data_IF_359006802590
#
_entry.id   IF_359006802590
#
_cell.length_a   1.000
_cell.length_b   1.000
_cell.length_c   1.000
_cell.angle_alpha   90.00
_cell.angle_beta   90.00
_cell.angle_gamma   90.00
#
_symmetry.space_group_name_H-M   'P 1'
#
loop_
_entity.id
_entity.type
_entity.pdbx_description
1 polymer ?
#
# COMPACT_ATOMS: atom_id res chain seq x y z
N UNK A 1 -20.39 -8.01 -9.87
CA UNK A 1 -19.64 -9.08 -10.59
C UNK A 1 -18.00 -7.94 -11.21
N UNK A 2 -18.30 -6.70 -10.90
CA UNK A 2 -17.10 -5.78 -11.06
C UNK A 2 -16.34 -5.33 -9.68
N UNK A 3 -16.90 -5.72 -8.63
CA UNK A 3 -15.63 -4.78 -7.60
C UNK A 3 -14.88 -6.05 -7.31
N UNK A 4 -15.21 -7.24 -7.63
CA UNK A 4 -14.87 -8.55 -7.27
C UNK A 4 -12.95 -8.34 -7.91
N UNK A 5 -13.27 -8.05 -9.22
CA UNK A 5 -12.08 -7.95 -9.85
C UNK A 5 -11.35 -6.43 -9.30
N UNK A 6 -11.10 -5.71 -8.96
CA UNK A 6 -10.07 -5.04 -8.20
C UNK A 6 -9.43 -4.93 -7.11
N UNK A 7 -10.29 -6.26 -6.54
CA UNK A 7 -9.38 -6.51 -4.91
C UNK A 7 -9.19 -7.96 -4.85
N UNK A 8 -8.51 -8.60 -6.25
CA UNK A 8 -8.69 -9.86 -6.54
C UNK A 8 -7.31 -10.57 -6.06
N UNK A 9 -7.38 -11.53 -5.92
CA UNK A 9 -6.25 -12.35 -4.62
C UNK A 9 -5.33 -12.26 -5.62
N UNK A 10 -4.88 -11.82 -6.71
CA UNK A 10 -3.56 -11.45 -7.54
C UNK A 10 -2.99 -9.98 -7.34
N UNK A 11 -3.79 -9.03 -6.42
CA UNK A 11 -3.16 -7.69 -6.53
C UNK A 11 -2.14 -7.83 -4.81
N UNK A 12 -2.76 -8.55 -4.01
CA UNK A 12 -1.80 -8.25 -2.78
C UNK A 12 -1.85 -10.11 -2.34
N UNK A 13 -0.77 -10.53 -2.03
CA UNK A 13 -0.20 -11.60 -1.99
C UNK A 13 -0.82 -11.87 -0.31
N UNK A 14 -1.49 -13.11 -0.38
CA UNK A 14 -2.44 -13.52 1.01
C UNK A 14 -1.57 -13.97 2.06
N UNK A 15 -0.22 -14.49 2.02
CA UNK A 15 0.30 -14.87 2.78
C UNK A 15 1.69 -13.78 3.12
N UNK A 16 2.27 -12.85 2.38
CA UNK A 16 3.10 -12.10 2.84
C UNK A 16 2.44 -10.81 2.68
N UNK A 17 1.82 -10.42 1.94
CA UNK A 17 1.09 -8.98 1.51
C UNK A 17 2.05 -8.06 0.43
N UNK A 18 2.80 -9.02 -0.32
CA UNK A 18 3.42 -8.58 -1.35
C UNK A 18 2.42 -8.12 -2.55
N UNK A 19 2.83 -6.74 -2.83
CA UNK A 19 1.61 -5.90 -4.01
C UNK A 19 2.34 -6.84 -5.11
N UNK A 20 1.64 -6.68 -6.34
CA UNK A 20 1.81 -7.04 -7.47
C UNK A 20 2.92 -6.25 -8.13
N UNK A 21 2.63 -4.71 -7.51
CA UNK A 21 3.53 -3.76 -8.16
C UNK A 21 5.14 -3.06 -7.51
N UNK A 22 5.10 -4.70 -6.25
CA UNK A 22 6.35 -4.32 -5.29
C UNK A 22 7.65 -4.85 -6.04
N UNK A 23 7.23 -5.37 -7.26
CA UNK A 23 8.71 -5.98 -7.92
C UNK A 23 8.74 -4.74 -9.51
N UNK A 24 7.56 -3.77 -9.48
CA UNK A 24 8.12 -2.45 -10.19
C UNK A 24 9.12 -1.47 -9.74
N UNK A 25 8.10 -0.74 -8.59
CA UNK A 25 8.54 0.37 -8.00
C UNK A 25 7.93 0.31 -6.77
N UNK A 26 8.08 1.44 -5.64
CA UNK A 26 7.67 1.93 -4.84
C UNK A 26 6.53 2.59 -4.21
N UNK A 27 6.66 3.77 -5.61
CA UNK A 27 5.56 5.03 -5.79
C UNK A 27 4.20 4.02 -6.57
N UNK A 28 4.73 2.97 -7.37
CA UNK A 28 3.26 2.25 -7.82
C UNK A 28 2.42 1.49 -6.95
N UNK A 29 3.61 0.60 -6.34
CA UNK A 29 3.00 -0.55 -4.81
C UNK A 29 1.65 0.57 -4.06
N UNK A 30 2.66 1.94 -3.80
CA UNK A 30 2.09 2.91 -2.73
C UNK A 30 0.17 3.89 -3.39
N UNK A 31 0.52 3.60 -4.81
CA UNK A 31 -0.15 4.48 -5.70
C UNK A 31 -1.60 3.03 -5.94
N UNK A 32 -1.32 1.97 -5.90
CA UNK A 32 -2.17 0.90 -6.21
C UNK A 32 -2.79 0.70 -4.49
N UNK A 33 -2.25 0.54 -3.69
CA UNK A 33 -2.61 0.63 -2.46
C UNK A 33 -3.57 1.59 -1.49
N UNK A 34 -3.51 3.17 -1.92
CA UNK A 34 -3.93 4.20 -1.44
C UNK A 34 -5.12 4.37 -2.74
N UNK A 35 -5.29 4.00 -3.82
CA UNK A 35 -6.40 3.92 -4.72
C UNK A 35 -7.55 2.41 -3.59
N UNK A 36 -7.06 1.34 -3.43
CA UNK A 36 -7.91 0.91 -2.96
C UNK A 36 -8.87 1.13 -1.72
N UNK A 37 -7.61 1.69 -0.72
CA UNK A 37 -7.88 2.32 0.13
C UNK A 37 -9.17 3.21 0.37
N UNK A 38 -9.17 3.91 -0.95
CA UNK A 38 -9.66 5.06 -0.93
C UNK A 38 -11.41 4.32 -1.62
N UNK A 39 -11.08 3.20 -2.59
CA UNK A 39 -12.58 2.89 -2.62
C UNK A 39 -12.85 2.37 -1.50
N UNK A 40 -12.59 1.68 -0.44
CA UNK A 40 -12.89 1.05 0.46
C UNK A 40 -13.42 1.74 1.28
N UNK A 41 -13.34 3.13 1.83
CA UNK A 41 -13.79 4.10 2.60
C UNK A 41 -14.82 5.06 1.74
N UNK A 42 -14.80 4.80 0.26
CA UNK A 42 -16.40 5.68 -0.26
C UNK A 42 -16.78 4.53 0.20
N UNK A 43 -16.85 3.00 0.17
CA UNK A 43 -18.06 2.09 0.11
C UNK A 43 -18.13 2.11 1.69
N UNK A 44 -17.73 2.20 2.80
CA UNK A 44 -17.50 2.14 3.70
C UNK A 44 -18.53 3.52 4.10
N UNK A 45 -18.61 4.31 3.67
CA UNK A 45 -19.14 5.78 4.09
C UNK A 45 -20.97 5.60 3.20
N UNK A 46 -21.25 4.76 2.56
CA UNK A 46 -22.44 4.15 1.89
C UNK A 46 -22.91 3.12 2.49
N UNK A 47 -22.48 2.38 3.46
CA UNK A 47 -22.64 1.25 4.30
C UNK A 47 -22.43 -0.02 3.98
N UNK A 48 -21.30 -0.23 3.29
CA UNK A 48 -20.49 -1.75 2.43
C UNK A 48 -19.50 -1.71 2.62
N UNK A 49 -19.35 -2.77 3.66
CA UNK A 49 -17.98 -2.87 3.65
C UNK A 49 -17.31 -3.69 2.97
N UNK A 50 -15.93 -2.89 2.62
CA UNK A 50 -14.99 -3.79 1.18
C UNK A 50 -13.64 -4.00 2.19
N UNK A 51 -13.48 -3.09 3.60
CA UNK A 51 -12.04 -3.61 4.25
C UNK A 51 -11.67 -4.55 4.45
N UNK A 52 -13.00 -5.13 4.99
CA UNK A 52 -12.75 -6.85 5.42
C UNK A 52 -12.72 -8.39 4.50
N UNK A 53 -12.78 -7.61 3.02
CA UNK A 53 -12.86 -8.57 1.84
C UNK A 53 -11.38 -9.21 1.92
N UNK A 54 -11.72 -10.79 1.50
CA UNK A 54 -9.92 -11.12 1.70
C UNK A 54 -9.60 -11.94 2.91
N UNK A 55 -10.30 -11.58 3.68
CA UNK A 55 -9.53 -12.30 5.18
C UNK A 55 -8.63 -10.78 5.44
N UNK A 56 -8.87 -9.36 5.63
CA UNK A 56 -8.29 -8.13 5.54
C UNK A 56 -7.20 -8.01 4.56
N UNK A 57 -7.22 -8.49 3.60
CA UNK A 57 -5.87 -8.49 2.84
C UNK A 57 -4.76 -7.20 2.77
N UNK A 58 -5.76 -6.09 2.29
CA UNK A 58 -5.40 -4.46 1.93
C UNK A 58 -4.52 -4.66 3.49
N UNK A 59 -4.63 -4.31 4.71
CA UNK A 59 -3.34 -3.89 5.63
C UNK A 59 -2.19 -5.01 5.74
N UNK A 60 -2.26 -6.45 4.91
CA UNK A 60 -1.17 -7.08 5.12
C UNK A 60 -0.35 -5.75 3.63
N UNK A 61 -0.54 -5.78 2.65
CA UNK A 61 -0.22 -4.93 1.91
C UNK A 61 0.17 -4.01 2.31
N UNK A 62 -0.21 -2.92 2.84
CA UNK A 62 0.06 -2.20 3.64
C UNK A 62 1.30 -1.98 4.76
N UNK A 63 1.16 -3.14 5.55
CA UNK A 63 2.47 -3.22 6.58
C UNK A 63 3.57 -3.68 5.56
N UNK A 64 3.46 -4.86 4.67
CA UNK A 64 5.03 -5.23 4.00
C UNK A 64 5.27 -4.33 3.50
N UNK A 65 4.46 -2.93 1.96
CA UNK A 65 5.21 -1.68 1.78
C UNK A 65 6.04 -0.69 2.86
N UNK A 66 5.39 -1.00 3.78
CA UNK A 66 5.88 0.30 4.71
C UNK A 66 7.09 -0.15 5.39
N UNK A 67 6.91 -1.76 5.99
CA UNK A 67 7.79 -2.45 6.23
C UNK A 67 9.63 -2.17 5.44
N UNK A 68 8.77 -2.51 4.36
CA UNK A 68 10.12 -2.33 3.22
C UNK A 68 10.44 -0.39 3.02
N UNK A 69 9.93 0.05 2.84
CA UNK A 69 10.14 0.83 2.64
C UNK A 69 10.86 1.96 3.80
N UNK A 70 11.10 1.41 5.10
CA UNK A 70 11.40 1.76 6.45
C UNK A 70 12.67 1.40 6.53
N UNK A 71 13.08 0.46 5.64
CA UNK A 71 14.47 -0.47 5.34
C UNK A 71 14.66 -1.48 5.91
N UNK A 72 13.56 -2.26 6.51
CA UNK A 72 13.41 -3.62 6.98
C UNK A 72 13.02 -4.70 5.71
N UNK A 73 13.53 -5.72 6.25
CA UNK A 73 13.76 -7.25 5.52
C UNK A 73 12.44 -7.43 5.36
N UNK A 74 11.80 -8.09 3.84
CA UNK A 74 11.17 -8.43 3.47
C UNK A 74 10.89 -9.75 3.12
N UNK A 75 9.65 -10.77 2.96
CA UNK A 75 10.18 -11.92 1.86
C UNK A 75 9.82 -11.09 0.41
N UNK A 76 10.55 -11.62 -0.37
CA UNK A 76 9.97 -11.71 -2.24
C UNK A 76 9.94 -11.99 -2.92
N UNK A 77 8.98 -12.61 -3.49
CA UNK A 77 8.65 -13.62 -4.54
C UNK A 77 8.52 -13.21 -5.66
N UNK A 78 9.12 -13.54 -6.62
CA UNK A 78 9.08 -12.90 -8.42
C UNK A 78 7.82 -13.56 -9.03
N UNK A 79 6.85 -13.14 -9.69
CA UNK A 79 5.52 -12.73 -10.41
C UNK A 79 5.14 -12.49 -11.17
N UNK A 80 6.15 -13.13 -12.14
CA UNK A 80 6.24 -12.77 -13.49
C UNK A 80 4.77 -12.64 -14.46
N UNK A 81 3.95 -13.23 -13.96
CA UNK A 81 2.74 -13.65 -14.66
C UNK A 81 1.41 -12.91 -14.08
N UNK A 82 1.79 -12.15 -13.07
CA UNK A 82 0.89 -11.18 -11.97
C UNK A 82 1.26 -9.90 -12.41
N UNK A 83 2.49 -9.57 -12.84
CA UNK A 83 3.11 -8.62 -13.26
C UNK A 83 2.75 -7.52 -14.77
N UNK A 84 2.70 -8.61 -15.51
CA UNK A 84 2.19 -8.38 -16.69
C UNK A 84 3.09 -7.66 -17.85
N UNK A 85 3.06 -6.84 -18.99
CA UNK A 85 4.12 -6.80 -20.44
C UNK A 85 4.35 -5.15 -19.80
N UNK A 86 3.50 -4.76 -18.56
CA UNK A 86 3.73 -2.96 -18.50
C UNK A 86 4.74 -3.14 -17.48
N UNK A 87 4.84 -4.05 -16.78
CA UNK A 87 5.84 -3.58 -15.32
C UNK A 87 7.34 -3.36 -15.35
N UNK A 88 7.30 -3.75 -16.59
CA UNK A 88 8.93 -3.74 -17.18
C UNK A 88 9.12 -2.02 -17.81
N UNK A 89 8.63 -1.01 -18.14
CA UNK A 89 8.78 0.30 -18.92
C UNK A 89 9.02 1.02 -18.18
N UNK A 90 9.04 1.33 -16.85
CA UNK A 90 9.64 2.24 -16.01
C UNK A 90 10.88 1.55 -15.37
N UNK A 91 10.92 0.30 -14.92
CA UNK A 91 12.35 -0.17 -14.42
C UNK A 91 13.36 -0.10 -15.65
N UNK A 92 14.56 0.29 -14.97
CA UNK A 92 15.58 0.52 -15.43
C UNK A 92 16.48 -0.72 -15.93
N UNK A 93 17.58 -0.68 -16.63
CA UNK A 93 17.89 -2.28 -17.33
C UNK A 93 18.70 -2.92 -15.84
N UNK A 94 18.79 -2.31 -14.56
CA UNK A 94 19.41 -3.05 -13.44
C UNK A 94 18.04 -3.71 -12.60
N UNK A 95 17.26 -2.59 -12.19
CA UNK A 95 15.77 -3.08 -11.75
C UNK A 95 15.70 -4.43 -12.68
N UNK A 96 15.12 -4.63 -14.28
CA UNK A 96 15.06 -5.18 -14.98
C UNK A 96 15.58 -6.74 -14.63
N UNK A 97 16.80 -6.46 -14.09
CA UNK A 97 17.99 -7.78 -14.25
C UNK A 97 17.60 -8.62 -12.75
N UNK A 98 17.50 -7.47 -11.49
CA UNK A 98 17.41 -7.75 -10.66
C UNK A 98 15.84 -8.55 -10.17
N UNK A 99 14.54 -8.21 -10.72
CA UNK A 99 13.86 -8.88 -10.89
C UNK A 99 13.78 -9.87 -11.44
N UNK A 100 14.35 -10.31 -12.62
CA UNK A 100 14.39 -11.52 -13.24
C UNK A 100 15.45 -12.28 -12.43
N UNK A 101 15.78 -12.12 -12.31
CA UNK A 101 16.47 -12.57 -10.88
C UNK A 101 16.11 -13.45 -9.85
N UNK A 102 14.75 -12.88 -9.31
CA UNK A 102 13.99 -13.03 -7.98
C UNK A 102 14.51 -11.85 -6.55
N UNK A 103 15.25 -11.22 -7.03
CA UNK A 103 15.87 -9.96 -6.67
C UNK A 103 14.91 -8.92 -6.30
N UNK A 104 14.88 -8.13 -4.97
CA UNK A 104 13.99 -6.91 -4.80
C UNK A 104 14.88 -5.64 -5.84
N UNK A 105 13.83 -4.86 -6.49
CA UNK A 105 13.49 -4.22 -7.12
C UNK A 105 13.92 -2.92 -5.82
N UNK A 106 14.77 -2.01 -5.74
CA UNK A 106 14.91 -1.04 -4.60
C UNK A 106 14.53 0.24 -5.43
N UNK A 107 14.49 0.59 -6.61
CA UNK A 107 13.40 1.65 -7.10
C UNK A 107 12.90 2.08 -6.12
N UNK A 108 12.87 3.65 -5.89
CA UNK A 108 11.77 4.79 -5.05
C UNK A 108 11.95 4.26 -3.77
N UNK A 109 13.05 3.23 -3.06
CA UNK A 109 12.86 3.10 -1.96
C UNK A 109 12.97 4.09 -0.60
N UNK A 110 12.34 3.85 0.17
CA UNK A 110 12.42 5.03 1.37
C UNK A 110 11.27 6.10 1.25
N UNK A 111 10.92 6.21 -0.28
CA UNK A 111 9.98 7.21 -0.40
C UNK A 111 8.49 6.89 -0.25
N UNK A 112 7.41 7.71 0.56
CA UNK A 112 6.55 7.61 0.65
C UNK A 112 5.43 8.48 0.40
N UNK A 113 3.79 7.97 0.22
CA UNK A 113 2.82 8.72 -0.48
C UNK A 113 2.30 9.06 0.90
N UNK A 114 1.33 10.12 0.67
CA UNK A 114 0.42 10.32 1.88
C UNK A 114 -0.99 9.54 1.95
N UNK A 115 -0.65 8.27 2.05
CA UNK A 115 -1.79 7.42 1.90
C UNK A 115 -2.17 5.97 2.95
N UNK A 116 -1.39 6.52 3.97
CA UNK A 116 -1.50 5.72 5.52
C UNK A 116 -2.20 6.05 6.31
N UNK A 117 -2.79 7.28 6.71
CA UNK A 117 -3.31 7.60 7.47
C UNK A 117 -5.15 7.16 7.71
N UNK A 118 -5.48 6.83 6.57
CA UNK A 118 -7.03 6.16 6.22
C UNK A 118 -6.83 4.73 6.63
N UNK A 119 -5.99 4.05 5.96
CA UNK A 119 -6.38 2.54 6.38
C UNK A 119 -5.88 2.67 7.86
N UNK A 120 -5.14 3.10 8.57
CA UNK A 120 -4.76 2.90 10.05
C UNK A 120 -5.70 3.23 10.95
N UNK A 121 -6.86 4.20 10.25
CA UNK A 121 -7.57 4.45 11.10
C UNK A 121 -8.40 3.78 11.24
N UNK A 122 -9.06 2.88 9.79
CA UNK A 122 -9.63 2.44 9.93
C UNK A 122 -9.05 0.86 10.80
N UNK A 123 -8.28 0.27 10.52
CA UNK A 123 -7.92 -1.00 10.80
C UNK A 123 -7.57 -0.71 12.64
N UNK A 124 -6.57 -0.10 13.06
CA UNK A 124 -5.57 -0.38 14.16
C UNK A 124 -6.74 0.90 14.95
N UNK A 125 -7.33 2.03 14.70
CA UNK A 125 -8.36 2.74 15.25
C UNK A 125 -9.69 2.28 15.55
N UNK A 126 -10.47 1.91 14.50
CA UNK A 126 -11.72 1.51 14.78
C UNK A 126 -11.73 -0.02 14.70
N UNK A 127 -10.96 -1.17 14.20
CA UNK A 127 -10.73 -2.37 14.67
C UNK A 127 -10.50 -2.99 15.23
N UNK A 128 -9.29 -2.18 16.41
CA UNK A 128 -7.71 -2.32 16.94
C UNK A 128 -7.19 -3.75 16.83
N UNK A 129 -7.03 -3.49 14.98
CA UNK A 129 -6.19 -4.51 14.82
C UNK A 129 -4.25 -3.92 14.61
N UNK A 130 -3.86 -4.46 15.30
CA UNK A 130 -2.01 -3.91 14.91
C UNK A 130 -1.63 -3.99 13.30
N UNK A 131 -1.37 -2.61 13.44
CA UNK A 131 -0.19 -1.75 12.41
C UNK A 131 0.70 -1.55 12.32
N UNK A 132 1.95 -2.26 13.17
CA UNK A 132 3.24 -1.94 13.47
C UNK A 132 4.18 -0.73 12.64
N UNK A 133 4.06 -1.15 11.63
CA UNK A 133 5.08 -0.97 10.22
C UNK A 133 4.30 0.46 9.78
N UNK A 134 3.26 0.71 9.36
CA UNK A 134 2.20 1.55 9.29
C UNK A 134 2.29 2.74 10.19
N UNK A 135 2.40 2.06 11.56
CA UNK A 135 2.59 3.02 12.34
C UNK A 135 3.53 3.97 12.33
N UNK A 136 4.79 3.14 12.50
CA UNK A 136 5.99 3.93 12.25
C UNK A 136 6.43 4.95 11.35
N UNK A 137 5.54 4.22 9.87
CA UNK A 137 5.58 5.36 8.87
C UNK A 137 5.05 6.14 9.16
N UNK A 138 3.88 6.54 9.98
CA UNK A 138 2.78 7.45 10.29
C UNK A 138 3.71 8.80 10.82
N UNK A 139 4.07 7.77 12.17
CA UNK A 139 4.93 8.53 13.18
C UNK A 139 6.29 9.96 12.93
N UNK A 140 6.97 8.85 12.29
CA UNK A 140 8.29 8.98 11.65
C UNK A 140 9.06 9.84 10.25
N UNK A 141 7.40 9.66 9.23
CA UNK A 141 7.64 9.96 7.68
C UNK A 141 6.78 10.96 7.53
N UNK A 142 5.51 10.61 7.92
CA UNK A 142 4.31 11.43 6.97
C UNK A 142 3.46 12.26 7.65
N UNK A 143 3.25 11.94 9.28
CA UNK A 143 2.58 12.54 9.80
C UNK A 143 2.89 14.32 9.95
N UNK A 144 2.02 15.43 9.46
CA UNK A 144 1.16 15.16 9.40
C UNK A 144 1.00 15.17 7.73
N UNK A 145 0.26 14.26 7.22
CA UNK A 145 -0.16 14.11 5.85
C UNK A 145 -0.41 15.19 5.50
N UNK A 146 0.05 15.87 4.53
CA UNK A 146 0.05 17.57 3.88
C UNK A 146 -0.76 16.86 2.94
N UNK A 147 -0.61 18.32 2.05
CA UNK A 147 -1.28 18.06 0.21
C UNK A 147 -0.13 17.55 -0.45
N UNK A 148 -0.89 16.29 -1.35
CA UNK A 148 -0.32 15.28 -2.22
C UNK A 148 0.52 16.12 -3.41
N UNK A 149 1.89 16.22 -3.13
CA UNK A 149 2.80 15.68 -4.58
C UNK A 149 2.14 15.28 -6.10
N UNK A 150 1.57 14.23 -5.17
CA UNK A 150 0.69 13.48 -6.80
C UNK A 150 -0.79 13.91 -6.89
N UNK A 151 -1.28 14.05 -8.00
CA UNK A 151 -2.24 14.09 -8.75
C UNK A 151 -3.01 13.05 -7.94
N UNK A 152 -2.81 11.78 -8.01
CA UNK A 152 -3.60 10.33 -7.65
C UNK A 152 -4.04 9.89 -6.12
N UNK A 153 -3.08 11.07 -5.20
CA UNK A 153 -3.73 11.09 -3.55
C UNK A 153 -3.72 12.81 -3.27
N UNK A 154 -4.90 13.20 -3.20
CA UNK A 154 -4.78 14.50 -2.45
C UNK A 154 -4.45 14.62 -1.32
N UNK A 155 -3.42 14.24 -0.51
CA UNK A 155 -3.58 14.08 0.77
C UNK A 155 -3.99 14.30 2.18
N UNK A 156 -4.02 15.71 2.87
CA UNK A 156 -4.72 15.50 4.21
C UNK A 156 -5.19 14.26 4.77
N UNK A 157 -4.66 13.24 4.87
CA UNK A 157 -5.04 12.31 5.31
C UNK A 157 -5.20 12.31 7.20
N UNK A 158 -4.42 12.91 7.73
CA UNK A 158 -4.18 13.08 9.01
C UNK A 158 -5.48 13.93 9.37
N UNK A 159 -5.49 15.14 8.91
CA UNK A 159 -6.90 15.93 9.68
C UNK A 159 -7.71 15.71 8.84
N UNK A 160 -8.46 14.31 7.99
CA UNK A 160 -9.73 13.55 7.30
C UNK A 160 -10.16 12.34 8.09
N UNK A 161 -8.90 11.85 8.53
CA UNK A 161 -8.83 10.36 9.04
C UNK A 161 -8.69 10.45 10.53
N UNK A 162 -7.50 11.11 10.95
CA UNK A 162 -6.94 10.61 12.03
C UNK A 162 -8.09 11.63 13.71
N UNK A 163 -8.12 10.28 14.50
CA UNK A 163 -9.31 10.38 15.95
C UNK A 163 -8.27 10.86 17.02
N UNK A 164 -6.94 10.43 17.12
CA UNK A 164 -6.00 10.88 17.73
C UNK A 164 -7.17 12.62 17.90
N UNK A 165 -6.89 12.85 18.76
CA UNK A 165 -7.00 14.52 19.54
C UNK A 165 -5.58 14.83 19.20
N UNK A 166 -5.50 16.35 18.12
CA UNK A 166 -4.59 17.17 18.51
C UNK A 166 -4.51 17.95 19.77
N UNK A 167 -3.35 17.14 20.75
CA UNK A 167 -3.10 17.88 21.92
C UNK A 167 -2.39 19.18 21.95
#
# INVERSE_FOLDING_TARGET
VGSEMCIRDSYIDGETGQCQESGRDQTHAQLGLGMMSMLCETAWKQGTDLYGVLDNRLPKGYEYTAKYNLGYDVPFKYMPELTGKYNWYEIDEVDKKEVASGQRPESRRGKFAPVYERVYNHYATRLGLGMPYVKEVLETKVRPENAGTDIAHLGYGTFLYCSEGFE
#
